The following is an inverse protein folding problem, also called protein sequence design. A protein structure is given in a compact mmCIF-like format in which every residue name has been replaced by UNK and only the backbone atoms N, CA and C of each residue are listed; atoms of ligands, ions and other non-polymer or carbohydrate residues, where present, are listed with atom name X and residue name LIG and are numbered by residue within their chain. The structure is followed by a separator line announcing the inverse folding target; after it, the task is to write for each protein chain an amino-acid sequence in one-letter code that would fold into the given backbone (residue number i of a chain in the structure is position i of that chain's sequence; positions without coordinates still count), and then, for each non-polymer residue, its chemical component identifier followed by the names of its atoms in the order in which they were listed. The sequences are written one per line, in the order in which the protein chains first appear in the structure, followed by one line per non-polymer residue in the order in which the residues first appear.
data_IF_569641431537
#
_entry.id   IF_569641431537
#
_cell.length_a   1.000
_cell.length_b   1.000
_cell.length_c   1.000
_cell.angle_alpha   90.00
_cell.angle_beta   90.00
_cell.angle_gamma   90.00
#
_symmetry.space_group_name_H-M   'P 1'
#
loop_
_entity.id
_entity.type
_entity.pdbx_description
1 polymer ?
#
# COMPACT_ATOMS: atom_id res chain seq x y z
N UNK A 1 -8.92 -0.24 19.70
CA UNK A 1 -8.87 -0.37 18.69
C UNK A 1 -7.65 0.89 17.76
N UNK A 2 -7.41 1.88 18.73
CA UNK A 2 -6.59 2.76 18.25
C UNK A 2 -5.04 2.09 17.59
N UNK A 3 -4.77 1.52 17.99
CA UNK A 3 -3.30 0.94 17.26
C UNK A 3 -4.06 -0.14 15.86
N UNK A 4 -4.61 -0.47 15.89
CA UNK A 4 -5.30 -0.92 14.49
C UNK A 4 -5.42 -0.04 13.36
N UNK A 5 -6.31 1.19 13.93
CA UNK A 5 -7.19 2.21 13.53
C UNK A 5 -5.02 3.12 12.79
N UNK A 6 -4.50 2.73 13.66
CA UNK A 6 -3.25 4.16 13.47
C UNK A 6 -2.28 2.62 12.18
N UNK A 7 -2.21 1.30 12.39
CA UNK A 7 -1.89 0.54 11.51
C UNK A 7 -2.34 0.64 10.02
N UNK A 8 -3.94 0.78 10.21
CA UNK A 8 -4.93 0.65 9.01
C UNK A 8 -4.22 1.82 8.32
N UNK A 9 -4.13 3.09 9.12
CA UNK A 9 -3.87 4.48 8.29
C UNK A 9 -2.54 4.64 7.20
N UNK A 10 -1.18 3.71 8.40
CA UNK A 10 -0.35 4.11 7.98
C UNK A 10 -0.29 3.46 6.73
N UNK A 11 -0.66 1.62 6.61
CA UNK A 11 -0.22 0.66 5.39
C UNK A 11 -1.19 1.60 4.42
N UNK A 12 -2.54 2.39 4.67
CA UNK A 12 -2.52 2.93 3.33
C UNK A 12 -2.09 4.10 2.97
N UNK A 13 -2.17 4.58 3.67
CA UNK A 13 -0.74 5.62 3.33
C UNK A 13 0.36 5.44 3.34
N UNK A 14 1.19 4.22 2.99
CA UNK A 14 2.32 3.50 2.38
C UNK A 14 1.42 3.35 0.77
N UNK A 15 0.42 2.68 0.45
CA UNK A 15 0.04 2.33 -0.35
C UNK A 15 -0.39 3.30 -1.81
N UNK A 16 -0.88 4.54 -0.99
CA UNK A 16 -1.15 5.54 -1.64
C UNK A 16 0.80 6.48 -2.48
N UNK A 17 1.62 6.16 -1.68
CA UNK A 17 2.75 6.37 -1.78
C UNK A 17 3.39 5.73 -3.01
N UNK A 18 3.35 4.46 -2.57
CA UNK A 18 3.65 3.24 -3.44
C UNK A 18 2.89 3.36 -5.34
N UNK A 19 2.16 3.85 -4.84
CA UNK A 19 1.20 3.87 -6.34
C UNK A 19 1.42 5.58 -7.02
N UNK A 20 1.95 6.18 -6.28
CA UNK A 20 2.59 7.36 -7.02
C UNK A 20 3.84 7.07 -7.35
N UNK A 21 4.35 6.85 -6.74
CA UNK A 21 5.98 6.06 -7.51
C UNK A 21 5.71 4.97 -8.69
N UNK A 22 4.81 3.86 -8.88
CA UNK A 22 4.98 3.12 -9.46
C UNK A 22 4.41 3.75 -11.18
N UNK A 23 3.50 4.77 -10.91
CA UNK A 23 3.51 6.22 -11.79
C UNK A 23 4.71 6.62 -12.58
N UNK A 24 5.73 7.22 -11.75
CA UNK A 24 7.07 7.93 -11.77
C UNK A 24 7.80 6.52 -12.57
N UNK A 25 8.10 5.36 -12.25
CA UNK A 25 8.87 4.50 -12.35
C UNK A 25 8.19 4.04 -14.29
N UNK A 26 6.92 3.89 -14.21
CA UNK A 26 6.39 3.77 -15.36
C UNK A 26 6.44 5.11 -16.50
N UNK A 27 6.32 5.84 -16.15
CA UNK A 27 6.97 7.35 -16.52
C UNK A 27 8.03 7.29 -17.04
N UNK A 28 9.25 6.89 -16.93
CA UNK A 28 10.45 6.71 -17.00
C UNK A 28 10.86 5.11 -17.77
N UNK A 29 10.02 4.28 -17.55
CA UNK A 29 10.54 3.21 -18.17
C UNK A 29 10.96 2.27 -17.49
N UNK A 30 10.83 2.02 -16.26
CA UNK A 30 11.54 1.49 -15.70
C UNK A 30 10.94 0.43 -15.02
N UNK A 31 10.64 -0.63 -15.24
CA UNK A 31 10.13 -1.53 -15.50
C UNK A 31 10.53 -2.68 -14.44
N UNK A 32 11.27 -2.56 -13.64
CA UNK A 32 12.09 -3.36 -12.81
C UNK A 32 11.68 -2.67 -11.12
N UNK A 33 11.83 -1.36 -11.06
CA UNK A 33 10.92 -0.48 -9.80
C UNK A 33 9.24 -0.68 -9.82
N UNK A 34 8.68 -0.51 -10.98
CA UNK A 34 7.61 -0.90 -10.99
C UNK A 34 6.79 -2.14 -10.95
N UNK A 35 7.79 -3.03 -11.08
CA UNK A 35 7.19 -4.59 -10.40
C UNK A 35 7.53 -4.13 -9.23
N UNK A 36 8.71 -4.34 -8.54
CA UNK A 36 8.68 -4.02 -6.91
C UNK A 36 8.25 -3.14 -6.69
N UNK A 37 7.63 -2.33 -6.61
CA UNK A 37 6.16 -1.62 -6.30
C UNK A 37 4.63 -2.44 -6.02
N UNK A 38 4.41 -2.70 -7.30
CA UNK A 38 3.31 -3.81 -7.56
C UNK A 38 3.21 -4.64 -6.53
N UNK A 39 4.29 -5.35 -5.93
CA UNK A 39 4.44 -6.61 -5.29
C UNK A 39 4.18 -5.58 -3.50
N UNK A 40 4.86 -4.18 -3.59
CA UNK A 40 4.67 -3.47 -2.32
C UNK A 40 3.46 -2.72 -1.96
N UNK A 41 2.68 -2.62 -3.19
CA UNK A 41 1.50 -2.29 -3.21
C UNK A 41 0.35 -3.37 -2.66
N UNK A 42 0.42 -4.17 -3.04
CA UNK A 42 -0.11 -5.42 -2.99
C UNK A 42 0.06 -6.07 -1.89
N UNK A 43 0.90 -6.01 -0.97
CA UNK A 43 0.82 -6.21 0.68
C UNK A 43 0.23 -5.15 1.29
N UNK A 44 1.03 -3.85 0.89
CA UNK A 44 0.00 -3.03 2.09
C UNK A 44 -1.69 -3.00 1.59
N UNK A 45 -2.06 -3.16 0.85
CA UNK A 45 -3.61 -3.07 0.61
C UNK A 45 -4.44 -4.33 1.20
N UNK A 46 -4.05 -5.73 1.22
CA UNK A 46 -4.40 -6.80 1.40
C UNK A 46 -4.26 -6.73 3.02
N UNK A 47 -3.03 -6.15 3.93
CA UNK A 47 -3.08 -5.58 4.98
C UNK A 47 -3.98 -5.20 5.28
N UNK A 48 -4.22 -3.64 4.87
CA UNK A 48 -5.45 -2.58 5.31
C UNK A 48 -6.39 -2.95 5.44
N UNK A 49 -6.59 -3.99 4.49
CA UNK A 49 -8.05 -4.68 4.07
C UNK A 49 -8.48 -5.83 5.42
N UNK A 50 -7.59 -6.50 6.14
CA UNK A 50 -7.76 -7.36 6.97
C UNK A 50 -7.70 -6.67 8.26
N UNK A 51 -6.86 -5.76 8.30
CA UNK A 51 -6.77 -4.77 9.57
C UNK A 51 -8.31 -4.00 9.66
N UNK A 52 -8.85 -3.71 8.42
CA UNK A 52 -10.27 -3.11 8.41
C UNK A 52 -11.18 -3.73 9.01
N UNK A 53 -11.25 -5.34 8.24
CA UNK A 53 -12.12 -6.01 8.71
C UNK A 53 -12.02 -6.30 10.19
N UNK A 54 -10.90 -5.89 11.09
CA UNK A 54 -11.01 -6.27 12.64
C UNK A 54 -11.65 -5.23 13.43
N UNK A 55 -11.81 -4.07 12.47
CA UNK A 55 -12.22 -3.29 12.87
C UNK A 55 -13.97 -2.78 12.95
N UNK A 56 -14.71 -3.38 12.18
CA UNK A 56 -15.88 -3.36 11.03
C UNK A 56 -16.45 -4.13 12.25
N UNK A 57 -16.47 -5.45 13.22
CA UNK A 57 -16.39 -6.26 14.16
C UNK A 57 -16.51 -5.51 15.96
#
# INVERSE_FOLDING_TARGET
KAMIEKLLSDHQHLAKTAHNLFKNAQSDNDDVTADLDTQRMTVHEKTAWMLGSLLAE
#
